data_IF_157074247726
#
_entry.id   IF_157074247726
#
_cell.length_a   1.000
_cell.length_b   1.000
_cell.length_c   1.000
_cell.angle_alpha   90.00
_cell.angle_beta   90.00
_cell.angle_gamma   90.00
#
_symmetry.space_group_name_H-M   'P 1'
#
loop_
_entity.id
_entity.type
_entity.pdbx_description
1 polymer ?
#
# COMPACT_ATOMS: atom_id res chain seq x y z
N UNK A 1 -30.85 -4.68 3.82
CA UNK A 1 -30.18 -5.41 5.40
C UNK A 1 -30.03 -6.71 5.18
N UNK A 2 -28.40 -6.60 5.37
CA UNK A 2 -27.86 -8.16 5.54
C UNK A 2 -28.42 -8.91 6.76
N UNK A 3 -29.58 -9.78 7.11
CA UNK A 3 -29.34 -10.06 8.09
C UNK A 3 -27.86 -11.22 8.94
N UNK A 4 -27.74 -10.10 9.43
CA UNK A 4 -26.41 -11.01 10.76
C UNK A 4 -26.56 -11.73 11.73
N UNK A 5 -26.60 -12.70 12.48
CA UNK A 5 -26.61 -12.46 14.00
C UNK A 5 -25.84 -11.89 14.99
N UNK A 6 -26.98 -10.75 15.73
CA UNK A 6 -26.78 -9.61 16.61
C UNK A 6 -25.80 -9.95 17.73
N UNK A 7 -24.72 -10.53 17.27
CA UNK A 7 -23.58 -10.47 18.38
C UNK A 7 -22.73 -9.42 18.79
N UNK A 8 -21.95 -9.37 19.50
CA UNK A 8 -21.36 -7.98 20.10
C UNK A 8 -20.23 -8.01 19.39
N UNK A 9 -19.34 -8.81 18.56
CA UNK A 9 -18.75 -9.04 17.70
C UNK A 9 -18.62 -8.29 16.19
N UNK A 10 -20.05 -8.55 15.87
CA UNK A 10 -20.28 -8.10 14.97
C UNK A 10 -20.37 -6.46 14.66
N UNK A 11 -20.89 -5.83 16.01
CA UNK A 11 -21.55 -4.85 16.20
C UNK A 11 -20.03 -3.63 16.62
N UNK A 12 -18.91 -4.39 17.04
CA UNK A 12 -17.47 -3.93 16.90
C UNK A 12 -17.20 -3.99 15.44
N UNK A 13 -17.37 -5.01 14.63
CA UNK A 13 -16.60 -4.60 13.37
C UNK A 13 -17.80 -3.20 12.69
N UNK A 14 -18.38 -3.34 12.77
CA UNK A 14 -19.86 -2.06 12.50
C UNK A 14 -19.44 -1.16 12.90
N UNK A 15 -18.88 -1.19 14.33
CA UNK A 15 -18.41 0.61 14.72
C UNK A 15 -17.05 1.27 14.34
N UNK A 16 -16.00 -0.01 14.26
CA UNK A 16 -14.59 0.45 13.27
C UNK A 16 -14.41 0.48 11.73
N UNK A 17 -15.62 0.45 11.17
CA UNK A 17 -15.73 0.90 9.97
C UNK A 17 -15.12 2.45 9.38
N UNK A 18 -15.70 3.16 9.93
CA UNK A 18 -14.73 4.34 9.75
C UNK A 18 -13.38 4.75 9.58
N UNK A 19 -13.36 4.23 10.98
CA UNK A 19 -11.21 4.12 11.38
C UNK A 19 -10.84 3.33 10.49
N UNK A 20 -11.56 1.51 10.18
CA UNK A 20 -10.78 1.21 9.23
C UNK A 20 -10.63 1.32 7.30
N UNK A 21 -11.12 2.19 7.55
CA UNK A 21 -11.13 3.05 5.58
C UNK A 21 -9.96 3.83 6.15
N UNK A 22 -9.47 4.05 7.20
CA UNK A 22 -8.90 5.28 7.61
C UNK A 22 -7.50 5.52 6.35
N UNK A 23 -6.50 7.02 6.17
CA UNK A 23 -5.53 7.64 5.87
C UNK A 23 -4.71 7.38 4.75
N UNK A 24 -5.53 5.97 4.31
CA UNK A 24 -4.99 5.45 2.51
C UNK A 24 -5.04 6.42 1.74
N UNK A 25 -5.75 7.32 1.30
CA UNK A 25 -6.06 8.56 0.53
C UNK A 25 -5.94 9.85 0.92
N UNK A 26 -6.42 10.29 2.22
CA UNK A 26 -6.12 11.74 2.67
C UNK A 26 -5.13 12.25 3.48
N UNK A 27 -5.15 13.90 3.24
CA UNK A 27 -4.22 14.71 3.32
C UNK A 27 -3.99 15.48 4.96
N UNK A 28 -5.16 15.34 5.26
CA UNK A 28 -5.49 16.18 6.28
C UNK A 28 -7.10 15.52 7.19
N UNK A 29 -7.07 16.09 8.68
CA UNK A 29 -7.95 15.24 9.13
C UNK A 29 -9.49 15.06 8.50
N UNK A 30 -9.61 16.68 8.00
CA UNK A 30 -11.29 16.95 6.88
C UNK A 30 -10.89 15.70 6.00
N UNK A 31 -10.40 15.68 4.76
CA UNK A 31 -10.21 14.76 3.95
C UNK A 31 -10.37 13.06 4.63
N UNK A 32 -9.72 13.10 5.67
CA UNK A 32 -10.43 11.45 6.38
C UNK A 32 -11.47 11.72 6.45
N UNK A 33 -12.00 12.95 7.48
CA UNK A 33 -13.57 12.27 7.25
C UNK A 33 -14.40 12.35 6.18
N UNK A 34 -14.32 13.48 5.31
CA UNK A 34 -14.80 13.50 4.10
C UNK A 34 -14.83 11.69 3.35
N UNK A 35 -13.72 11.18 3.47
CA UNK A 35 -13.24 10.39 2.62
C UNK A 35 -14.02 8.81 3.24
N UNK A 36 -13.95 8.77 5.16
CA UNK A 36 -15.20 7.83 5.50
C UNK A 36 -15.89 8.03 5.25
N UNK A 37 -16.82 9.06 5.44
CA UNK A 37 -18.25 9.55 4.96
C UNK A 37 -18.74 8.98 3.81
N UNK A 38 -18.16 9.27 2.48
CA UNK A 38 -17.77 8.83 1.45
C UNK A 38 -17.91 7.69 0.87
N UNK A 39 -17.25 6.32 1.78
CA UNK A 39 -16.81 4.97 1.19
C UNK A 39 -17.76 4.81 2.11
N UNK A 40 -18.56 4.93 3.51
CA UNK A 40 -19.17 4.08 4.24
C UNK A 40 -20.62 4.17 3.44
N UNK A 41 -20.93 5.63 3.10
CA UNK A 41 -22.29 6.16 2.46
C UNK A 41 -22.13 5.49 1.23
N UNK A 42 -21.96 5.16 0.13
CA UNK A 42 -21.44 4.05 -1.04
C UNK A 42 -21.43 2.73 -0.77
N UNK A 43 -20.85 2.32 0.42
CA UNK A 43 -20.97 0.85 1.20
C UNK A 43 -22.51 0.59 1.53
N UNK A 44 -23.00 1.37 2.28
CA UNK A 44 -24.71 1.10 2.02
C UNK A 44 -25.39 0.91 0.99
N UNK A 45 -25.19 1.17 -0.02
CA UNK A 45 -25.84 1.16 -1.32
C UNK A 45 -25.23 -0.05 -2.22
N UNK A 46 -24.14 -0.34 -1.68
CA UNK A 46 -23.18 -1.39 -2.53
C UNK A 46 -22.63 -2.33 -1.56
N UNK A 47 -23.21 -3.65 -1.44
CA UNK A 47 -23.20 -4.39 -0.79
C UNK A 47 -21.95 -5.58 -0.70
N UNK A 48 -21.21 -5.68 -2.24
CA UNK A 48 -19.43 -6.04 -2.33
C UNK A 48 -18.74 -4.94 -1.28
N UNK A 49 -19.17 -3.61 -1.80
CA UNK A 49 -18.40 -2.49 -0.86
C UNK A 49 -18.26 -2.90 0.60
N UNK A 50 -19.82 -2.45 0.82
CA UNK A 50 -20.03 -3.11 2.74
C UNK A 50 -19.26 -4.38 3.27
N UNK A 51 -19.30 -5.46 2.34
CA UNK A 51 -18.54 -6.59 2.83
C UNK A 51 -16.92 -5.86 2.95
N UNK A 52 -15.97 -5.96 1.96
CA UNK A 52 -14.75 -5.18 1.89
C UNK A 52 -14.67 -4.38 3.07
N UNK A 53 -15.29 -3.05 2.93
CA UNK A 53 -15.22 -2.59 4.79
C UNK A 53 -15.00 -3.21 5.85
N UNK A 54 -16.37 -4.16 6.12
CA UNK A 54 -16.38 -5.16 7.14
C UNK A 54 -15.30 -5.70 7.09
N UNK A 55 -14.70 -6.66 6.02
CA UNK A 55 -13.38 -7.27 6.59
C UNK A 55 -12.00 -6.71 6.48
N UNK A 56 -11.71 -4.92 6.18
CA UNK A 56 -11.20 -4.29 6.76
C UNK A 56 -10.85 -3.83 8.28
N UNK A 57 -12.34 -3.55 8.58
CA UNK A 57 -12.61 -3.61 10.04
C UNK A 57 -12.31 -4.43 10.85
N UNK A 58 -12.83 -6.22 10.47
CA UNK A 58 -12.39 -7.05 11.11
C UNK A 58 -11.00 -7.38 11.38
N UNK A 59 -10.32 -6.83 10.16
CA UNK A 59 -8.53 -7.00 10.07
C UNK A 59 -7.79 -6.06 11.39
N UNK A 60 -8.27 -5.03 10.97
CA UNK A 60 -7.66 -3.88 12.16
C UNK A 60 -7.89 -4.75 13.56
N UNK A 61 -9.44 -4.93 13.73
CA UNK A 61 -9.18 -5.48 15.04
C UNK A 61 -8.65 -7.01 15.36
N UNK A 62 -7.90 -7.52 14.46
CA UNK A 62 -7.00 -8.44 14.63
C UNK A 62 -5.70 -8.41 15.13
N UNK A 63 -5.52 -6.95 15.27
CA UNK A 63 -3.99 -6.55 15.22
C UNK A 63 -4.14 -5.80 16.63
N UNK A 64 -5.75 -5.29 17.06
CA UNK A 64 -5.42 -4.37 18.25
C UNK A 64 -6.26 -5.51 19.22
N UNK A 65 -6.62 -6.64 18.95
CA UNK A 65 -7.42 -8.00 20.09
C UNK A 65 -6.19 -9.27 19.98
N UNK A 66 -5.00 -9.03 19.77
CA UNK A 66 -4.44 -10.46 20.36
C UNK A 66 -4.65 -11.79 20.64
N UNK A 67 -5.38 -11.52 21.59
CA UNK A 67 -6.66 -12.76 22.45
C UNK A 67 -7.46 -13.13 21.18
N UNK A 68 -7.66 -12.14 20.54
CA UNK A 68 -9.11 -13.07 19.48
C UNK A 68 -8.44 -12.92 17.83
N UNK A 69 -7.38 -12.55 17.92
CA UNK A 69 -6.72 -12.30 16.51
C UNK A 69 -6.96 -13.60 15.68
N UNK A 70 -7.04 -14.64 15.60
CA UNK A 70 -7.27 -15.74 14.78
C UNK A 70 -8.97 -15.54 14.70
N UNK A 71 -9.46 -15.13 15.25
CA UNK A 71 -11.19 -15.33 15.09
C UNK A 71 -11.44 -13.97 14.22
N UNK A 72 -10.96 -12.66 14.63
CA UNK A 72 -11.05 -11.99 13.29
C UNK A 72 -10.43 -11.73 12.04
N UNK A 73 -9.48 -12.40 12.23
CA UNK A 73 -9.20 -12.87 10.74
C UNK A 73 -9.57 -14.14 9.87
N UNK A 74 -10.11 -15.33 10.59
CA UNK A 74 -11.16 -15.70 9.84
C UNK A 74 -12.19 -14.99 9.35
N UNK A 75 -13.05 -14.09 10.14
CA UNK A 75 -14.08 -13.04 9.78
C UNK A 75 -13.38 -12.19 8.91
N UNK A 76 -12.49 -12.08 9.19
CA UNK A 76 -12.19 -10.64 7.94
C UNK A 76 -12.00 -11.64 6.30
N UNK A 77 -11.04 -12.67 6.40
CA UNK A 77 -11.15 -13.65 5.17
C UNK A 77 -12.55 -14.02 4.95
N UNK A 78 -13.82 -14.47 5.68
CA UNK A 78 -15.29 -14.39 5.13
C UNK A 78 -15.78 -13.67 4.42
N UNK A 79 -15.35 -12.31 4.99
CA UNK A 79 -16.15 -11.10 4.29
C UNK A 79 -15.77 -10.78 3.64
N UNK A 80 -14.31 -10.98 2.70
CA UNK A 80 -13.32 -10.32 1.62
C UNK A 80 -14.01 -11.31 0.53
N UNK A 81 -14.12 -12.67 0.93
CA UNK A 81 -14.92 -13.76 0.00
C UNK A 81 -16.09 -13.45 -0.34
N UNK A 82 -17.06 -12.84 0.30
CA UNK A 82 -18.25 -12.50 -0.57
C UNK A 82 -18.63 -11.10 -0.94
N UNK A 83 -17.28 -10.31 -0.69
CA UNK A 83 -17.10 -9.06 -1.05
C UNK A 83 -16.81 -9.00 -2.66
N UNK A 84 -15.46 -10.12 -2.66
CA UNK A 84 -15.30 -10.70 -4.27
C UNK A 84 -15.93 -11.16 -5.09
N UNK A 85 -16.72 -12.28 -4.57
CA UNK A 85 -17.95 -12.73 -5.13
C UNK A 85 -18.89 -12.12 -5.89
N UNK A 86 -19.55 -10.61 -4.63
CA UNK A 86 -20.27 -9.60 -5.48
C UNK A 86 -19.61 -8.77 -6.16
N UNK A 87 -18.61 -8.03 -6.25
CA UNK A 87 -17.59 -6.91 -6.35
C UNK A 87 -17.07 -7.94 -8.36
N UNK A 88 -17.17 -9.09 -8.71
CA UNK A 88 -17.06 -9.57 -9.91
C UNK A 88 -17.65 -9.66 -10.56
N UNK A 89 -19.17 -9.37 -10.15
CA UNK A 89 -20.53 -9.18 -10.75
C UNK A 89 -20.39 -7.77 -11.59
N UNK A 90 -19.91 -6.99 -10.44
CA UNK A 90 -19.76 -5.41 -11.07
C UNK A 90 -18.71 -4.83 -12.13
N UNK A 91 -18.30 -6.05 -12.65
CA UNK A 91 -16.93 -5.78 -13.45
C UNK A 91 -17.10 -6.44 -15.12
N UNK A 92 -18.35 -6.24 -15.11
CA UNK A 92 -18.64 -6.63 -16.41
C UNK A 92 -19.40 -5.86 -17.27
N UNK A 93 -19.48 -4.88 -16.27
CA UNK A 93 -20.23 -3.49 -17.11
C UNK A 93 -19.45 -2.62 -16.49
N UNK A 94 -18.58 -1.34 -16.22
CA UNK A 94 -18.12 -0.31 -15.57
C UNK A 94 -18.42 1.18 -16.18
N UNK A 95 -19.46 1.60 -15.91
CA UNK A 95 -19.65 2.84 -16.56
C UNK A 95 -19.96 4.34 -15.49
N UNK A 96 -20.05 5.28 -16.05
CA UNK A 96 -20.08 6.42 -15.04
C UNK A 96 -20.90 6.53 -13.98
N UNK A 97 -21.71 5.41 -13.39
CA UNK A 97 -22.56 5.64 -12.90
C UNK A 97 -21.82 4.10 -11.62
N UNK A 98 -21.40 3.45 -12.04
CA UNK A 98 -20.79 2.31 -10.85
C UNK A 98 -19.32 2.67 -10.67
N UNK A 99 -18.15 3.58 -11.56
CA UNK A 99 -16.65 3.80 -11.67
C UNK A 99 -16.55 3.75 -10.21
N UNK A 100 -17.17 4.67 -9.30
CA UNK A 100 -16.90 5.64 -8.25
C UNK A 100 -16.86 4.06 -7.32
N UNK A 101 -18.13 3.85 -7.04
CA UNK A 101 -17.76 2.25 -6.29
C UNK A 101 -16.94 1.14 -6.47
N UNK A 102 -16.55 0.76 -7.93
CA UNK A 102 -15.74 -0.13 -7.96
C UNK A 102 -13.91 0.35 -7.87
N UNK A 103 -13.89 1.86 -7.93
CA UNK A 103 -12.41 2.42 -7.68
C UNK A 103 -12.43 2.52 -6.33
N UNK A 104 -13.57 2.55 -5.55
CA UNK A 104 -13.45 2.48 -3.84
C UNK A 104 -13.37 1.45 -3.76
N UNK A 105 -14.21 -0.06 -4.01
CA UNK A 105 -13.91 -1.45 -3.65
C UNK A 105 -12.58 -1.85 -4.03
N UNK A 106 -12.00 -1.52 -5.23
CA UNK A 106 -10.56 -1.44 -5.68
C UNK A 106 -9.77 -1.42 -4.82
N UNK A 107 -9.47 0.01 -4.20
CA UNK A 107 -8.40 0.33 -3.31
C UNK A 107 -9.14 -0.25 -1.80
N UNK A 108 -9.94 -0.32 -1.36
CA UNK A 108 -10.43 -1.34 -0.11
C UNK A 108 -9.75 -2.27 -0.32
N UNK A 109 -9.81 -3.26 -1.22
CA UNK A 109 -9.15 -4.49 -1.50
C UNK A 109 -7.69 -4.75 -1.59
N UNK A 110 -7.17 -3.67 -2.06
CA UNK A 110 -5.63 -3.48 -2.35
C UNK A 110 -4.96 -3.34 -1.02
N UNK A 111 -5.56 -2.11 0.01
CA UNK A 111 -4.78 -1.84 1.39
C UNK A 111 -5.37 -3.16 2.18
N UNK A 112 -6.23 -4.07 2.17
CA UNK A 112 -6.72 -5.09 2.54
C UNK A 112 -5.26 -6.26 2.58
N UNK A 113 -4.85 -6.30 1.14
CA UNK A 113 -3.78 -7.20 0.71
C UNK A 113 -2.64 -6.70 1.38
N UNK A 114 -2.14 -5.32 1.00
CA UNK A 114 -1.01 -5.14 1.70
C UNK A 114 -1.07 -4.71 3.21
N UNK A 115 -1.87 -4.89 3.68
CA UNK A 115 -1.98 -4.83 5.20
C UNK A 115 -1.95 -6.05 5.60
N UNK A 116 -2.42 -7.35 5.51
CA UNK A 116 -1.97 -8.80 5.66
C UNK A 116 -0.82 -9.34 5.67
N UNK A 117 -0.13 -8.15 4.10
CA UNK A 117 1.57 -8.63 3.87
C UNK A 117 2.39 -8.12 4.88
N UNK A 118 1.86 -7.16 4.77
CA UNK A 118 2.81 -6.41 5.66
C UNK A 118 3.04 -6.64 7.21
N UNK A 119 1.74 -7.61 7.42
CA UNK A 119 2.19 -7.54 9.18
C UNK A 119 1.78 -9.14 9.49
N UNK A 120 2.29 -9.31 7.93
CA UNK A 120 2.74 -11.14 8.22
C UNK A 120 3.91 -11.69 9.38
N UNK A 121 3.71 -12.26 10.08
CA UNK A 121 4.81 -12.66 11.10
C UNK A 121 5.60 -13.73 10.06
N UNK A 122 5.64 -14.08 9.60
CA UNK A 122 6.26 -14.78 8.62
C UNK A 122 7.96 -14.26 8.11
N UNK A 123 8.96 -15.19 8.80
CA UNK A 123 10.17 -14.43 8.48
C UNK A 123 10.59 -15.02 6.96
N UNK A 124 10.13 -15.47 5.82
CA UNK A 124 10.70 -16.03 4.69
C UNK A 124 10.43 -14.62 3.62
N UNK A 125 11.31 -13.86 3.39
CA UNK A 125 11.30 -13.03 2.17
C UNK A 125 10.28 -13.82 0.84
N UNK A 126 10.83 -14.88 0.57
CA UNK A 126 10.05 -14.92 -0.84
C UNK A 126 8.59 -14.87 -0.40
N UNK A 127 8.11 -15.47 0.34
CA UNK A 127 6.72 -15.75 1.06
C UNK A 127 6.12 -13.82 0.70
N UNK A 128 6.71 -13.31 1.45
CA UNK A 128 6.39 -12.17 1.42
C UNK A 128 6.35 -11.28 -0.03
N UNK A 129 7.37 -11.93 -0.51
CA UNK A 129 7.50 -11.02 -2.06
C UNK A 129 6.76 -11.30 -3.02
N UNK A 130 6.11 -12.98 -2.63
CA UNK A 130 4.93 -13.19 -3.53
C UNK A 130 3.70 -12.42 -3.48
N UNK A 131 3.21 -12.47 -1.92
CA UNK A 131 2.06 -11.98 -1.60
C UNK A 131 2.02 -9.85 -1.91
N UNK A 132 3.44 -9.31 -1.80
CA UNK A 132 3.67 -8.07 -2.08
C UNK A 132 3.21 -8.02 -3.54
N UNK A 133 4.23 -8.63 -4.26
CA UNK A 133 4.00 -8.62 -5.84
C UNK A 133 2.38 -9.06 -6.20
N UNK A 134 1.91 -9.97 -5.88
CA UNK A 134 0.53 -9.83 -5.24
C UNK A 134 -0.36 -9.01 -5.72
N UNK A 135 -0.43 -8.24 -4.32
CA UNK A 135 -1.18 -7.09 -4.44
C UNK A 135 -0.32 -5.87 -5.44
N UNK A 136 0.70 -5.40 -5.47
CA UNK A 136 1.17 -4.78 -6.69
C UNK A 136 0.63 -4.91 -7.83
N UNK A 137 0.54 -6.01 -8.70
CA UNK A 137 -0.44 -6.37 -9.42
C UNK A 137 -1.82 -6.12 -9.28
N UNK A 138 -2.68 -6.33 -8.23
CA UNK A 138 -3.96 -6.07 -7.95
C UNK A 138 -4.12 -4.36 -8.11
N UNK A 139 -3.28 -3.63 -8.08
CA UNK A 139 -3.02 -2.27 -7.66
C UNK A 139 -3.08 -2.12 -9.57
N UNK A 140 -2.16 -2.48 -10.57
CA UNK A 140 -2.14 -2.22 -11.86
C UNK A 140 -3.68 -2.92 -12.59
N UNK A 141 -4.14 -3.94 -12.26
CA UNK A 141 -5.42 -3.69 -12.41
C UNK A 141 -6.42 -3.55 -12.57
N UNK A 142 -6.61 -2.15 -11.32
CA UNK A 142 -6.80 -1.04 -10.67
C UNK A 142 -6.80 -0.13 -11.17
N UNK A 143 -5.46 0.46 -11.42
CA UNK A 143 -5.45 1.15 -12.54
C UNK A 143 -5.78 1.78 -14.00
N UNK A 144 -5.96 0.34 -14.84
CA UNK A 144 -6.08 -0.16 -15.95
C UNK A 144 -7.63 0.21 -16.09
N UNK A 145 -8.68 -0.25 -14.73
CA UNK A 145 -9.74 -0.26 -14.82
C UNK A 145 -9.96 1.29 -14.60
N UNK A 146 -9.61 1.99 -13.78
CA UNK A 146 -10.03 3.44 -13.42
C UNK A 146 -9.59 4.35 -14.05
N UNK A 147 -8.40 4.07 -15.22
CA UNK A 147 -7.66 4.88 -15.98
C UNK A 147 -9.14 5.99 -16.68
N UNK A 148 -9.54 4.64 -18.00
CA UNK A 148 -10.85 5.42 -18.58
C UNK A 148 -11.68 6.05 -17.65
N UNK A 149 -12.08 5.99 -16.77
CA UNK A 149 -13.16 6.97 -16.00
C UNK A 149 -12.27 7.75 -14.89
N UNK A 150 -11.10 7.83 -15.31
CA UNK A 150 -10.86 9.40 -15.11
C UNK A 150 -11.18 10.61 -14.60
N UNK A 151 -11.98 11.06 -16.13
CA UNK A 151 -12.92 12.66 -15.75
C UNK A 151 -13.93 12.22 -14.87
N UNK A 152 -14.69 11.17 -15.03
CA UNK A 152 -16.00 11.38 -14.29
C UNK A 152 -15.86 10.77 -12.94
N UNK A 153 -14.44 10.08 -12.49
CA UNK A 153 -14.21 10.25 -10.98
C UNK A 153 -13.80 11.36 -10.47
N UNK A 154 -13.09 12.48 -11.32
CA UNK A 154 -12.90 13.81 -10.60
C UNK A 154 -13.82 14.69 -10.53
N UNK A 155 -15.49 14.46 -11.20
CA UNK A 155 -16.30 14.79 -10.88
C UNK A 155 -16.78 14.91 -9.57
N UNK A 156 -16.75 13.58 -8.73
CA UNK A 156 -17.32 13.10 -7.51
C UNK A 156 -16.59 13.47 -6.68
N UNK A 157 -17.10 13.22 -5.47
CA UNK A 157 -16.52 13.86 -4.32
C UNK A 157 -14.93 13.84 -3.77
N UNK A 158 -14.93 12.60 -4.14
CA UNK A 158 -13.52 12.36 -3.92
C UNK A 158 -12.72 13.11 -4.88
N UNK A 159 -12.86 13.81 -5.90
CA UNK A 159 -12.24 14.62 -7.07
C UNK A 159 -10.47 15.24 -6.42
N UNK A 160 -11.36 15.80 -5.30
CA UNK A 160 -10.10 17.13 -4.49
C UNK A 160 -9.22 15.86 -4.13
N UNK A 161 -9.33 14.84 -3.83
CA UNK A 161 -8.42 14.33 -3.04
C UNK A 161 -7.41 13.99 -4.43
N UNK A 162 -7.96 12.97 -5.54
CA UNK A 162 -6.98 12.46 -6.67
C UNK A 162 -6.44 14.20 -7.15
N UNK A 163 -7.25 15.47 -7.18
CA UNK A 163 -6.24 16.58 -7.24
C UNK A 163 -5.26 17.04 -6.64
N UNK A 164 -5.54 16.55 -5.56
CA UNK A 164 -4.21 16.84 -4.26
C UNK A 164 -3.32 15.96 -4.55
N UNK A 165 -3.47 14.91 -4.85
CA UNK A 165 -2.50 13.57 -4.71
C UNK A 165 -1.88 13.97 -6.21
N UNK A 166 -2.30 14.34 -7.05
CA UNK A 166 -1.46 14.94 -8.24
C UNK A 166 -0.56 15.49 -8.25
N UNK A 167 -0.89 16.93 -7.35
CA UNK A 167 -0.79 18.46 -7.74
C UNK A 167 1.18 17.78 -6.84
N UNK A 168 1.06 16.79 -5.60
CA UNK A 168 1.64 16.68 -4.72
C UNK A 168 2.83 15.88 -5.92
N UNK A 169 2.39 14.93 -6.59
CA UNK A 169 3.39 14.41 -7.47
C UNK A 169 4.46 15.19 -8.53
N UNK A 170 3.43 16.42 -9.24
CA UNK A 170 3.83 16.89 -9.70
C UNK A 170 5.14 18.35 -9.34
N UNK A 171 5.26 18.60 -8.30
CA UNK A 171 5.63 19.72 -8.12
C UNK A 171 6.52 19.20 -6.45
N UNK A 172 6.92 18.02 -6.17
CA UNK A 172 8.01 17.49 -5.29
C UNK A 172 8.84 18.75 -4.82
N UNK A 173 8.79 18.90 -3.53
CA UNK A 173 10.05 19.63 -3.14
C UNK A 173 11.38 18.70 -2.67
N UNK A 174 12.43 19.09 -3.78
CA UNK A 174 13.59 18.13 -3.46
C UNK A 174 14.00 18.30 -2.00
N UNK A 175 14.24 16.82 -1.57
CA UNK A 175 14.98 16.68 -0.18
C UNK A 175 16.42 16.57 -0.52
N UNK A 176 17.22 15.36 -0.44
CA UNK A 176 18.56 14.88 0.11
C UNK A 176 19.45 14.31 -0.50
N UNK A 177 18.54 13.75 -1.68
CA UNK A 177 19.17 12.94 -2.84
C UNK A 177 19.55 11.40 -1.85
N UNK A 178 18.64 10.69 -1.21
CA UNK A 178 18.96 9.46 -0.18
C UNK A 178 19.04 8.44 -1.53
N UNK A 179 18.67 8.79 -2.55
CA UNK A 179 18.60 7.43 -3.89
C UNK A 179 20.04 7.53 -4.34
N UNK A 180 21.01 8.81 -4.18
CA UNK A 180 22.22 9.15 -5.29
C UNK A 180 23.01 7.62 -5.52
N UNK A 181 23.59 7.44 -4.12
CA UNK A 181 24.53 6.12 -4.04
C UNK A 181 23.96 5.21 -4.71
N UNK A 182 22.50 4.66 -4.53
CA UNK A 182 21.45 3.63 -5.14
C UNK A 182 21.85 3.74 -6.64
N UNK A 183 22.02 4.90 -6.99
CA UNK A 183 21.75 4.91 -8.70
C UNK A 183 23.88 4.45 -8.84
N UNK A 184 24.59 5.52 -8.23
CA UNK A 184 26.03 5.20 -8.39
C UNK A 184 26.13 3.08 -7.81
N UNK A 185 25.44 2.80 -7.53
CA UNK A 185 25.55 1.10 -6.83
C UNK A 185 24.76 0.50 -8.86
N UNK A 186 23.67 0.80 -9.20
CA UNK A 186 22.94 0.30 -9.72
C UNK A 186 23.79 0.34 -11.08
N UNK A 187 24.95 2.05 -11.55
CA UNK A 187 25.26 1.61 -12.90
C UNK A 187 26.46 0.98 -12.99
N UNK A 188 27.07 0.03 -11.63
CA UNK A 188 28.30 -0.51 -12.10
C UNK A 188 27.83 -1.88 -11.33
N UNK A 189 26.56 -2.12 -11.81
CA UNK A 189 25.99 -3.73 -11.60
C UNK A 189 26.49 -4.59 -13.12
N UNK A 190 26.37 -5.86 -12.56
CA UNK A 190 26.32 -6.92 -14.15
C UNK A 190 25.12 -6.74 -13.97
N UNK A 191 24.34 -5.84 -14.85
CA UNK A 191 23.20 -6.06 -15.54
C UNK A 191 23.39 -5.53 -16.99
N UNK A 192 22.39 -5.77 -17.43
CA UNK A 192 21.60 -5.42 -18.86
C UNK A 192 21.33 -3.87 -18.73
N UNK A 193 21.62 -3.67 -20.25
CA UNK A 193 21.08 -2.18 -20.00
C UNK A 193 19.65 -1.58 -20.06
N UNK A 194 19.25 -2.77 -20.57
CA UNK A 194 17.72 -2.40 -20.39
C UNK A 194 17.04 -2.84 -18.72
N UNK A 195 17.78 -3.58 -17.61
CA UNK A 195 17.45 -3.88 -16.50
C UNK A 195 18.29 -3.09 -15.67
N UNK A 196 19.27 -1.85 -16.07
CA UNK A 196 19.89 -0.69 -15.56
C UNK A 196 18.67 0.46 -15.46
N UNK A 197 18.26 0.22 -16.74
CA UNK A 197 17.60 1.64 -16.90
C UNK A 197 16.34 1.79 -16.25
N UNK A 198 15.31 0.45 -16.28
CA UNK A 198 14.29 0.05 -15.31
C UNK A 198 14.55 0.01 -13.87
N UNK A 199 15.65 0.09 -13.23
CA UNK A 199 16.58 0.09 -11.59
C UNK A 199 16.05 1.50 -11.82
N UNK A 200 16.77 2.43 -12.57
CA UNK A 200 17.05 3.84 -12.75
C UNK A 200 15.37 4.54 -12.87
N UNK A 201 14.70 4.12 -13.80
CA UNK A 201 13.36 4.43 -13.41
C UNK A 201 12.58 4.39 -12.43
N UNK A 202 12.85 3.34 -11.52
CA UNK A 202 12.43 3.07 -10.33
C UNK A 202 12.44 3.61 -8.87
N UNK A 203 14.12 3.83 -9.09
CA UNK A 203 14.81 4.92 -8.18
C UNK A 203 14.89 6.31 -8.29
N UNK A 204 14.19 7.25 -9.43
CA UNK A 204 14.13 8.35 -9.46
C UNK A 204 12.86 8.58 -8.82
N UNK A 205 11.66 7.60 -9.40
CA UNK A 205 10.19 7.37 -8.88
C UNK A 205 10.37 7.04 -7.13
N UNK A 206 11.24 6.39 -6.60
CA UNK A 206 11.45 6.31 -5.20
C UNK A 206 11.78 7.69 -4.18
N UNK A 207 12.33 8.40 -5.41
CA UNK A 207 13.33 9.57 -4.62
C UNK A 207 12.13 10.71 -5.12
N UNK A 208 11.25 10.92 -5.50
CA UNK A 208 9.91 11.54 -5.71
C UNK A 208 9.21 11.58 -4.55
N UNK A 209 8.92 10.04 -4.22
CA UNK A 209 8.24 9.32 -2.90
C UNK A 209 8.97 10.15 -1.82
N UNK A 210 10.00 10.45 -1.72
CA UNK A 210 11.10 10.19 -0.34
C UNK A 210 11.16 12.15 -0.28
N UNK A 211 11.17 12.98 -1.58
CA UNK A 211 10.65 14.01 -1.44
C UNK A 211 9.55 14.42 -0.91
N UNK A 212 8.43 14.25 -1.27
CA UNK A 212 7.01 14.26 -1.16
C UNK A 212 7.18 13.85 0.57
N UNK A 213 7.05 12.84 0.86
CA UNK A 213 7.03 12.69 2.29
C UNK A 213 7.95 13.35 3.26
N UNK A 214 9.59 13.70 2.54
CA UNK A 214 9.81 14.47 4.11
C UNK A 214 9.27 15.92 3.76
N UNK A 215 8.63 16.39 3.02
CA UNK A 215 8.01 17.48 2.49
C UNK A 215 7.00 17.47 3.83
N UNK A 216 6.01 16.25 3.96
CA UNK A 216 4.85 16.34 5.18
C UNK A 216 5.19 16.86 6.19
N UNK A 217 3.94 17.63 7.01
CA UNK A 217 4.64 18.27 8.34
C UNK A 217 4.48 16.75 9.40
N UNK A 218 5.20 16.92 10.79
CA UNK A 218 5.16 16.26 11.64
C UNK A 218 4.77 16.50 12.60
N UNK A 219 3.42 15.85 13.00
CA UNK A 219 3.08 14.60 12.85
C UNK A 219 1.93 14.80 11.38
N UNK A 220 2.15 13.50 10.64
CA UNK A 220 0.83 13.73 9.60
C UNK A 220 0.36 12.64 9.59
N UNK A 221 -1.23 13.10 9.10
CA UNK A 221 -1.89 11.63 8.92
C UNK A 221 -2.18 10.94 7.46
N UNK A 222 -1.29 11.53 6.64
CA UNK A 222 -1.38 10.76 5.48
C UNK A 222 -0.31 9.57 5.23
N UNK A 223 -1.14 8.26 4.47
CA UNK A 223 0.00 7.25 4.78
C UNK A 223 -0.31 6.87 3.21
N UNK A 224 -1.07 7.67 1.79
CA UNK A 224 -1.52 6.91 0.88
C UNK A 224 -0.36 7.22 -0.04
N UNK A 225 0.47 8.22 -0.14
CA UNK A 225 2.06 8.13 -1.06
C UNK A 225 2.76 7.33 -1.00
N UNK A 226 2.84 6.50 0.28
CA UNK A 226 3.83 5.03 0.13
C UNK A 226 3.38 4.38 -0.34
N UNK A 227 1.56 4.16 0.02
CA UNK A 227 1.46 2.52 -1.07
C UNK A 227 1.50 3.60 -2.81
N UNK A 228 1.03 4.25 -3.23
CA UNK A 228 1.26 5.12 -4.74
C UNK A 228 2.89 4.65 -5.02
N UNK A 229 3.87 4.31 -4.15
CA UNK A 229 4.93 4.02 -5.08
C UNK A 229 5.00 2.37 -6.12
N UNK A 230 4.45 1.69 -4.73
CA UNK A 230 4.48 0.49 -5.18
C UNK A 230 3.79 0.14 -6.24
N UNK A 231 2.49 0.79 -6.48
CA UNK A 231 1.68 1.36 -7.50
C UNK A 231 2.35 1.91 -8.76
N UNK A 232 3.24 2.36 -8.99
CA UNK A 232 3.40 3.81 -9.62
C UNK A 232 5.32 2.38 -10.35
N UNK A 233 5.49 2.06 -9.63
CA UNK A 233 6.88 1.43 -10.11
C UNK A 233 6.04 0.21 -11.44
N UNK A 234 6.75 0.31 -12.44
CA UNK A 234 6.58 -0.25 -13.72
C UNK A 234 6.57 -1.45 -13.27
N UNK A 235 5.76 -1.84 -14.40
CA UNK A 235 5.91 -3.42 -14.37
C UNK A 235 6.90 -4.44 -14.53
N UNK A 236 8.17 -4.02 -15.31
CA UNK A 236 9.54 -4.17 -15.46
C UNK A 236 10.39 -4.56 -13.78
N UNK A 237 9.78 -3.23 -13.22
CA UNK A 237 10.57 -3.14 -12.39
C UNK A 237 10.04 -4.80 -11.40
N UNK A 238 8.79 -4.66 -11.34
CA UNK A 238 7.89 -6.16 -10.68
C UNK A 238 8.46 -7.28 -11.41
N UNK A 239 8.67 -7.26 -12.58
CA UNK A 239 9.45 -8.53 -13.03
C UNK A 239 10.84 -8.49 -12.50
N UNK A 240 11.50 -7.52 -12.50
CA UNK A 240 12.82 -7.99 -11.70
C UNK A 240 12.47 -8.20 -10.11
N UNK A 241 11.61 -7.67 -9.68
CA UNK A 241 11.39 -8.63 -8.17
C UNK A 241 11.01 -9.54 -8.38
N UNK A 242 9.82 -10.05 -8.94
CA UNK A 242 9.33 -11.44 -9.10
C UNK A 242 10.72 -12.55 -9.36
N UNK A 243 12.01 -11.72 -9.94
CA UNK A 243 13.03 -12.57 -10.17
C UNK A 243 14.10 -12.67 -9.37
N UNK A 244 13.53 -12.14 -8.18
CA UNK A 244 14.21 -12.11 -6.88
C UNK A 244 15.94 -11.30 -7.05
N UNK A 245 15.84 -10.62 -8.70
CA UNK A 245 17.43 -10.29 -8.78
C UNK A 245 17.92 -9.14 -7.30
N UNK A 246 18.90 -8.84 -7.22
CA UNK A 246 19.59 -8.58 -5.72
C UNK A 246 19.72 -7.21 -5.99
N UNK A 247 19.31 -6.04 -7.20
CA UNK A 247 19.40 -4.92 -7.13
C UNK A 247 17.89 -4.19 -7.46
N UNK A 248 16.77 -5.55 -7.62
CA UNK A 248 15.37 -5.13 -7.33
C UNK A 248 15.13 -4.79 -5.79
N UNK A 249 16.04 -6.29 -5.18
CA UNK A 249 15.57 -5.73 -3.76
C UNK A 249 16.46 -5.26 -2.74
N UNK A 250 17.92 -4.42 -3.24
CA UNK A 250 17.90 -3.08 -2.86
C UNK A 250 17.27 -2.35 -2.72
N UNK A 251 16.54 -1.73 -3.71
CA UNK A 251 15.70 -0.54 -4.34
C UNK A 251 14.52 -0.92 -3.05
N UNK A 252 14.26 -2.13 -2.93
CA UNK A 252 12.82 -2.78 -2.14
C UNK A 252 13.11 -2.54 -0.59
N UNK A 253 15.05 -2.26 -0.49
CA UNK A 253 15.24 -2.32 0.83
C UNK A 253 15.14 -0.73 1.28
N UNK A 254 15.42 0.27 0.06
CA UNK A 254 15.32 1.12 0.47
C UNK A 254 13.81 1.99 0.47
N UNK A 255 13.04 1.28 -0.14
CA UNK A 255 11.45 1.61 0.47
C UNK A 255 10.86 1.35 1.62
N UNK A 256 11.71 0.65 2.20
CA UNK A 256 11.61 -0.07 3.36
C UNK A 256 11.78 1.44 5.02
N UNK A 257 12.52 2.03 4.28
CA UNK A 257 12.79 3.24 4.83
C UNK A 257 11.36 4.05 4.79
N UNK A 258 10.87 4.43 3.90
CA UNK A 258 9.39 5.22 3.26
C UNK A 258 8.18 4.45 4.28
N UNK A 259 8.31 2.87 4.55
CA UNK A 259 7.02 2.22 5.22
C UNK A 259 7.92 2.58 6.37
N UNK A 260 8.98 2.13 7.32
CA UNK A 260 9.00 3.09 8.49
C UNK A 260 8.67 4.32 9.13
N UNK A 261 9.05 5.43 8.21
CA UNK A 261 8.65 6.96 8.46
C UNK A 261 7.22 6.71 9.08
N UNK A 262 6.04 5.73 8.22
CA UNK A 262 4.60 5.98 8.97
C UNK A 262 4.63 4.31 9.37
N UNK A 263 5.57 4.26 10.14
CA UNK A 263 5.63 2.80 11.49
C UNK A 263 4.51 2.73 12.30
N UNK A 264 3.33 4.09 12.10
CA UNK A 264 2.38 4.33 13.29
C UNK A 264 0.67 4.09 12.60
N UNK A 265 1.44 4.28 11.37
CA UNK A 265 -0.22 3.71 10.78
C UNK A 265 -0.38 2.34 11.00
N UNK A 266 -1.60 1.98 11.31
CA UNK A 266 -1.92 0.37 11.79
C UNK A 266 -2.34 -0.78 10.47
N UNK A 267 -1.86 -0.38 9.70
CA UNK A 267 -1.47 -0.77 7.71
C UNK A 267 0.00 -1.20 7.26
N UNK A 268 0.22 -0.67 8.10
CA UNK A 268 1.90 -0.53 7.59
C UNK A 268 2.91 -0.95 9.09
N UNK A 269 2.52 -0.55 10.75
CA UNK A 269 3.06 -1.15 11.32
C UNK A 269 4.87 -1.50 11.39
N UNK A 270 5.35 -2.22 11.95
CA UNK A 270 6.81 -2.73 11.68
C UNK A 270 7.53 -3.05 10.36
N UNK A 271 6.13 -3.00 9.46
CA UNK A 271 6.75 -3.67 8.03
C UNK A 271 7.40 -2.99 7.31
N UNK A 272 8.21 -1.68 7.28
CA UNK A 272 9.22 -1.09 7.43
C UNK A 272 10.74 -1.68 7.83
N UNK A 273 10.60 -1.76 9.10
CA UNK A 273 11.78 -2.52 9.83
C UNK A 273 11.90 -4.01 9.79
N UNK A 274 10.83 -4.86 9.57
CA UNK A 274 10.94 -6.34 9.31
C UNK A 274 11.26 -6.33 7.87
N UNK A 275 11.20 -5.57 6.75
CA UNK A 275 11.18 -5.55 5.40
C UNK A 275 12.83 -5.49 5.30
N UNK A 276 13.36 -4.44 6.06
CA UNK A 276 14.86 -4.22 5.94
C UNK A 276 15.47 -5.31 6.64
N UNK A 277 15.33 -5.94 7.94
CA UNK A 277 15.76 -7.55 7.92
C UNK A 277 15.52 -7.96 7.33
N UNK A 278 14.63 -8.15 6.76
CA UNK A 278 14.42 -10.15 5.20
C UNK A 278 15.52 -9.29 4.27
N UNK A 279 15.53 -8.53 4.08
CA UNK A 279 16.37 -7.92 2.55
C UNK A 279 17.85 -7.97 3.07
N UNK A 280 17.95 -7.58 4.00
CA UNK A 280 19.56 -7.13 4.54
C UNK A 280 19.99 -8.92 4.89
N UNK A 281 19.61 -9.95 5.20
CA UNK A 281 19.96 -11.24 5.43
C UNK A 281 19.50 -11.96 4.49
N UNK A 282 19.12 -11.47 2.80
CA UNK A 282 18.69 -12.36 1.80
C UNK A 282 20.31 -11.83 0.88
N UNK A 283 20.36 -10.53 0.96
CA UNK A 283 21.85 -10.09 -0.03
C UNK A 283 22.46 -10.49 0.91
N UNK A 284 23.43 -10.53 2.01
CA UNK A 284 24.25 -11.44 2.35
C UNK A 284 25.00 -12.71 2.33
N UNK A 285 23.60 -13.45 2.07
CA UNK A 285 23.55 -14.46 1.46
C UNK A 285 23.87 -14.83 -0.21
N UNK A 286 23.42 -14.11 -0.92
CA UNK A 286 23.53 -13.52 -2.22
C UNK A 286 24.81 -13.03 -2.80
N UNK A 287 25.43 -12.39 -2.54
CA UNK A 287 26.50 -11.92 -2.45
C UNK A 287 27.58 -10.81 -1.64
N UNK A 288 28.54 -12.01 -1.45
CA UNK A 288 29.76 -11.25 -0.39
C UNK A 288 30.47 -9.92 -1.02
N UNK A 289 30.18 -9.61 -2.13
CA UNK A 289 30.42 -7.99 -2.37
C UNK A 289 29.96 -6.19 -2.21
N UNK A 290 28.73 -7.58 -1.34
CA UNK A 290 27.71 -6.47 -0.88
C UNK A 290 27.17 -6.85 0.58
N UNK A 291 28.29 -7.38 1.18
CA UNK A 291 28.52 -7.64 2.62
C UNK A 291 28.63 -6.92 3.24
N UNK A 292 29.52 -5.19 2.97
CA UNK A 292 29.53 -3.75 3.40
C UNK A 292 28.26 -2.86 3.70
N UNK A 293 27.43 -3.16 3.35
CA UNK A 293 25.73 -2.93 3.74
C UNK A 293 25.79 -2.59 5.31
N UNK A 294 26.74 -1.92 5.63
CA UNK A 294 26.44 -1.19 7.12
C UNK A 294 26.26 0.46 6.90
N UNK A 295 25.45 0.41 4.99
CA UNK A 295 24.60 1.63 4.97
C UNK A 295 23.20 1.34 4.82
N UNK A 296 22.78 0.36 4.86
CA UNK A 296 21.04 0.38 5.25
C UNK A 296 20.83 0.85 6.04
N UNK A 297 19.56 1.71 5.82
CA UNK A 297 20.16 3.64 6.61
C UNK A 297 19.29 3.05 7.73
N UNK A 298 20.35 2.51 8.84
CA UNK A 298 20.52 2.79 10.28
C UNK A 298 20.50 4.06 10.84
N UNK A 299 21.23 4.59 10.48
CA UNK A 299 20.98 6.43 11.12
C UNK A 299 19.77 7.14 10.43
N UNK A 300 18.76 6.45 9.14
CA UNK A 300 17.59 7.17 9.09
C UNK A 300 16.27 6.16 10.02
N UNK A 301 16.66 4.70 10.42
CA UNK A 301 15.67 4.07 11.28
C UNK A 301 15.95 4.40 12.55
N UNK A 302 16.92 5.76 12.96
CA UNK A 302 17.06 5.77 14.49
C UNK A 302 17.06 6.95 15.06
N UNK A 303 16.84 8.18 14.17
CA UNK A 303 16.49 9.08 13.51
C UNK A 303 14.91 9.85 13.76
N UNK A 304 14.92 8.90 14.92
CA UNK A 304 13.03 9.85 15.03
C UNK A 304 12.51 9.56 16.84
N UNK A 305 13.74 9.63 17.59
CA UNK A 305 13.33 9.44 19.19
C UNK A 305 12.50 10.97 19.17
#
# INVERSE_FOLDING_TARGET
MVAWSANGDTYDVMKRAPNAVDATIAVTDEHVAMYQKSVVAHGLRNKPLMYQILALSALHLSLERPSRQHFYKVMASDLQSKALEGFQQQLDIVDASNCLEVMLFSHLIAVHVLCDTFNSLDDDLNVFLERLIGGIRLFYGIRLITSDWYPELRKTEIGALMDHARDRCEQPKPSLGECEDLHEMISHADLSASSIRTCHEAINELQIFLDIENSLPAPSVSSHMIFAWLVMATSDFTDLLDQRKPEALIILAYYSVLLHKRRDSWVIGDAGSRLCRRGSASLKEKSAAISDLTWIPRATLQGSS
#
